data_IF_030260797221
#
_entry.id   IF_030260797221
#
_cell.length_a   1.000
_cell.length_b   1.000
_cell.length_c   1.000
_cell.angle_alpha   90.00
_cell.angle_beta   90.00
_cell.angle_gamma   90.00
#
_symmetry.space_group_name_H-M   'P 1'
#
loop_
_entity.id
_entity.type
_entity.pdbx_description
1 polymer ?
#
# COMPACT_ATOMS: atom_id res chain seq x y z
N UNK A 1 15.69 -3.24 -42.01
CA UNK A 1 15.53 -2.14 -40.36
C UNK A 1 13.91 -2.29 -40.48
N UNK A 2 13.08 -3.29 -39.47
CA UNK A 2 12.20 -3.49 -38.95
C UNK A 2 11.62 -2.30 -37.93
N UNK A 3 10.70 -2.07 -38.33
CA UNK A 3 10.70 -0.63 -36.38
C UNK A 3 9.94 -1.71 -36.03
N UNK A 4 10.19 -1.69 -34.63
CA UNK A 4 9.00 -2.02 -33.45
C UNK A 4 8.36 -1.24 -32.88
N UNK A 5 6.75 -1.49 -33.53
CA UNK A 5 5.41 -0.89 -32.81
C UNK A 5 5.68 -1.31 -31.74
N UNK A 6 6.10 -0.28 -30.95
CA UNK A 6 5.80 -0.01 -29.18
C UNK A 6 4.27 -0.80 -28.84
N UNK A 7 3.66 -1.38 -28.69
CA UNK A 7 2.19 -1.41 -27.89
C UNK A 7 2.07 -0.87 -27.37
N UNK A 8 1.48 0.44 -27.37
CA UNK A 8 0.87 1.62 -26.12
C UNK A 8 -0.29 0.39 -25.44
N UNK A 9 0.21 -0.05 -24.34
CA UNK A 9 -1.34 -0.82 -23.46
C UNK A 9 -1.48 -0.06 -23.16
N UNK A 10 -2.89 0.71 -23.53
CA UNK A 10 -3.91 1.45 -22.55
C UNK A 10 -4.37 1.23 -21.50
N UNK A 11 -3.64 1.60 -20.10
CA UNK A 11 -3.89 1.01 -18.98
C UNK A 11 -5.31 1.29 -18.50
N UNK A 12 -5.96 0.36 -17.97
CA UNK A 12 -7.43 0.62 -18.03
C UNK A 12 -7.65 1.41 -16.38
N UNK A 13 -7.96 2.38 -16.53
CA UNK A 13 -7.87 2.81 -15.10
C UNK A 13 -9.43 2.37 -14.27
N UNK A 14 -9.55 1.96 -13.53
CA UNK A 14 -9.93 1.56 -12.63
C UNK A 14 -10.95 2.06 -11.21
N UNK A 15 -12.09 2.33 -11.30
CA UNK A 15 -12.97 3.22 -9.91
C UNK A 15 -13.53 1.78 -9.20
N UNK A 16 -13.17 2.27 -7.82
CA UNK A 16 -13.99 1.96 -6.80
C UNK A 16 -14.42 2.50 -5.91
N UNK A 17 -15.30 1.73 -4.97
CA UNK A 17 -16.02 2.21 -4.27
C UNK A 17 -15.26 1.93 -2.52
N UNK A 18 -15.46 2.94 -1.10
CA UNK A 18 -15.13 2.61 -0.31
C UNK A 18 -15.96 3.31 0.83
N UNK A 19 -16.39 2.12 1.48
CA UNK A 19 -17.39 2.52 2.68
C UNK A 19 -16.65 3.06 3.61
N UNK A 20 -16.51 3.67 4.61
CA UNK A 20 -15.97 4.24 5.88
C UNK A 20 -17.06 3.62 6.84
N UNK A 21 -16.33 3.25 7.99
CA UNK A 21 -16.86 2.20 8.76
C UNK A 21 -16.09 1.66 9.98
N UNK A 22 -16.13 0.59 10.57
CA UNK A 22 -15.78 -0.41 10.83
C UNK A 22 -14.34 -0.82 10.67
N UNK A 23 -14.59 -1.01 9.30
CA UNK A 23 -13.01 -1.65 8.34
C UNK A 23 -12.51 -0.59 7.94
N UNK A 24 -12.99 0.15 7.23
CA UNK A 24 -12.42 1.54 6.47
C UNK A 24 -12.21 2.45 7.04
N UNK A 25 -11.30 3.34 7.23
CA UNK A 25 -11.32 4.66 7.92
C UNK A 25 -10.14 5.74 6.64
N UNK A 26 -10.72 6.84 6.87
CA UNK A 26 -10.70 7.98 6.16
C UNK A 26 -8.97 8.55 7.51
N UNK A 27 -8.33 8.78 7.38
CA UNK A 27 -7.36 9.47 8.19
C UNK A 27 -5.93 10.35 7.23
N UNK A 28 -6.94 11.69 7.28
CA UNK A 28 -5.89 12.48 6.06
C UNK A 28 -6.53 12.73 4.54
N UNK A 29 -5.65 12.20 4.24
CA UNK A 29 -5.21 11.63 2.64
C UNK A 29 -4.65 10.17 2.50
N UNK A 30 -5.21 8.98 3.59
CA UNK A 30 -4.72 8.00 3.46
C UNK A 30 -5.63 7.40 3.71
N UNK A 31 -5.99 6.52 3.09
CA UNK A 31 -7.24 5.34 3.54
C UNK A 31 -6.31 3.96 4.03
N UNK A 32 -7.08 3.69 5.30
CA UNK A 32 -6.51 2.17 5.63
C UNK A 32 -7.95 1.61 5.88
N UNK A 33 -7.74 0.00 5.31
CA UNK A 33 -8.71 -0.94 5.53
C UNK A 33 -8.03 -1.84 5.95
N UNK A 34 -8.87 -2.41 7.37
CA UNK A 34 -8.20 -3.60 8.11
C UNK A 34 -8.06 -4.75 8.56
N UNK A 35 -8.54 -5.30 6.43
CA UNK A 35 -8.67 -6.95 6.36
C UNK A 35 -7.50 -6.60 4.44
N UNK A 36 -7.36 -8.20 4.39
CA UNK A 36 -6.84 -7.95 3.14
C UNK A 36 -8.41 -8.60 2.29
N UNK A 37 -9.38 -8.23 1.76
CA UNK A 37 -10.55 -8.32 0.84
C UNK A 37 -9.55 -8.63 -0.73
N UNK A 38 -10.20 -9.58 -0.98
CA UNK A 38 -9.73 -9.85 -2.68
C UNK A 38 -9.60 -8.91 -3.69
N UNK A 39 -10.87 -8.41 -3.41
CA UNK A 39 -10.50 -6.58 -4.17
C UNK A 39 -10.03 -5.76 -4.21
N UNK A 40 -9.56 -5.85 -3.01
CA UNK A 40 -8.11 -5.11 -2.59
C UNK A 40 -7.02 -5.22 -3.36
N UNK A 41 -7.03 -6.35 -3.94
CA UNK A 41 -6.23 -6.97 -4.70
C UNK A 41 -6.03 -6.59 -6.07
N UNK A 42 -7.21 -6.28 -6.43
CA UNK A 42 -7.65 -5.34 -7.98
C UNK A 42 -7.22 -3.65 -7.75
N UNK A 43 -6.53 -3.24 -6.69
CA UNK A 43 -6.85 -1.82 -6.89
C UNK A 43 -5.23 -1.29 -7.29
N UNK A 44 -5.10 -0.58 -7.96
CA UNK A 44 -3.71 -0.06 -8.80
C UNK A 44 -3.24 1.21 -8.12
N UNK A 45 -2.19 1.84 -8.50
CA UNK A 45 -2.22 3.02 -8.50
C UNK A 45 -2.90 3.85 -9.94
N UNK A 46 -2.94 4.80 -9.83
CA UNK A 46 -3.80 6.23 -10.51
C UNK A 46 -5.06 5.46 -10.52
N UNK A 47 -5.76 4.39 -10.02
CA UNK A 47 -7.45 4.96 -9.56
C UNK A 47 -7.91 5.32 -9.21
N UNK A 48 -9.43 5.45 -9.75
CA UNK A 48 -10.69 6.58 -9.03
C UNK A 48 -10.55 5.51 -7.71
N UNK A 49 -11.36 6.63 -6.94
CA UNK A 49 -12.08 6.03 -5.56
C UNK A 49 -13.11 7.11 -4.98
N UNK A 50 -13.98 6.32 -4.95
CA UNK A 50 -15.39 7.05 -4.43
C UNK A 50 -15.46 6.80 -3.20
N UNK A 51 -15.24 7.51 -2.02
CA UNK A 51 -15.03 7.84 -0.23
C UNK A 51 -16.79 8.19 -0.14
N UNK A 52 -17.63 6.78 0.27
CA UNK A 52 -18.84 6.86 0.75
C UNK A 52 -18.86 6.77 2.21
N UNK A 53 -19.68 7.26 2.96
CA UNK A 53 -20.13 6.72 4.51
C UNK A 53 -21.97 6.63 4.19
N UNK A 54 -21.91 5.10 5.32
CA UNK A 54 -22.98 4.99 5.54
C UNK A 54 -23.85 5.75 6.81
N UNK A 55 -24.92 6.46 6.17
CA UNK A 55 -25.93 7.46 7.20
C UNK A 55 -26.85 6.93 7.34
N UNK A 56 -27.77 7.61 8.20
CA UNK A 56 -29.24 6.63 8.92
C UNK A 56 -30.18 7.38 7.91
N UNK A 57 -30.05 7.79 6.76
CA UNK A 57 -30.68 7.35 5.51
C UNK A 57 -30.52 7.20 4.04
N UNK A 58 -29.23 6.25 4.32
CA UNK A 58 -28.47 5.30 3.28
C UNK A 58 -26.89 6.40 3.15
N UNK A 59 -26.32 5.49 2.01
CA UNK A 59 -24.86 5.73 1.88
C UNK A 59 -25.10 7.48 0.99
N UNK A 60 -23.72 7.71 1.69
CA UNK A 60 -23.50 9.51 1.31
C UNK A 60 -22.18 9.69 0.43
N UNK A 61 -22.28 10.19 0.00
CA UNK A 61 -20.91 10.32 -0.80
C UNK A 61 -20.04 11.31 -0.43
N UNK A 62 -18.39 11.11 0.17
CA UNK A 62 -18.47 12.30 0.91
C UNK A 62 -17.14 13.12 -0.02
N UNK A 63 -16.62 12.24 -0.94
CA UNK A 63 -15.35 12.84 -1.88
C UNK A 63 -15.20 11.78 -3.24
N UNK A 64 -14.15 12.50 -3.88
CA UNK A 64 -13.50 11.72 -4.95
C UNK A 64 -12.26 11.70 -4.91
N UNK A 65 -11.08 10.99 -5.18
CA UNK A 65 -9.80 10.71 -4.33
C UNK A 65 -9.17 10.02 -5.90
N UNK A 66 -7.94 9.92 -6.16
CA UNK A 66 -6.97 9.05 -6.55
C UNK A 66 -6.08 8.40 -5.74
N UNK A 67 -5.55 7.12 -6.46
CA UNK A 67 -5.12 6.33 -5.58
C UNK A 67 -3.39 7.00 -5.95
N UNK A 68 -2.68 7.57 -5.35
CA UNK A 68 -1.02 7.29 -5.43
C UNK A 68 -0.66 6.25 -5.60
N UNK A 69 -0.73 5.67 -3.86
CA UNK A 69 0.35 3.95 -3.90
C UNK A 69 -0.78 3.21 -3.29
N UNK A 70 -0.38 1.85 -2.92
CA UNK A 70 -1.03 0.52 -2.15
C UNK A 70 -0.50 0.09 -1.49
N UNK A 71 -0.24 0.33 -0.23
CA UNK A 71 0.89 -0.60 0.69
C UNK A 71 -0.33 -1.46 1.56
N UNK A 72 0.65 -3.04 1.21
CA UNK A 72 -0.31 -4.38 1.50
C UNK A 72 0.66 -4.99 2.94
N UNK A 73 -0.02 -4.56 4.25
CA UNK A 73 1.08 -5.52 4.77
C UNK A 73 -0.50 -6.96 5.37
N UNK A 74 0.02 -7.44 6.14
CA UNK A 74 -0.88 -8.66 6.46
C UNK A 74 -1.84 -8.57 6.65
N UNK A 75 -2.52 -7.99 7.86
CA UNK A 75 -3.83 -7.38 8.75
C UNK A 75 -4.22 -6.36 7.61
N UNK A 76 -4.03 -4.95 7.04
CA UNK A 76 -4.30 -4.33 6.31
C UNK A 76 -3.99 -3.74 5.22
N UNK A 77 -4.37 -2.67 4.47
CA UNK A 77 -4.55 -2.46 3.19
C UNK A 77 -4.42 -0.78 3.62
N UNK A 78 -3.14 -0.23 3.33
CA UNK A 78 -3.53 1.52 3.17
C UNK A 78 -3.53 2.14 1.58
N UNK A 79 -4.35 2.96 1.65
CA UNK A 79 -4.22 3.35 0.35
C UNK A 79 -4.17 5.03 0.23
N UNK A 80 -2.66 5.21 -0.41
CA UNK A 80 -2.23 6.61 -0.02
C UNK A 80 -2.98 7.54 -1.50
N UNK A 81 -3.45 8.61 -1.13
CA UNK A 81 -4.01 9.44 -1.83
C UNK A 81 -2.89 10.21 -2.44
N UNK A 82 -3.38 10.78 -3.31
CA UNK A 82 -2.63 12.22 -4.10
C UNK A 82 -3.26 13.27 -4.77
N UNK A 83 -4.99 12.97 -4.85
CA UNK A 83 -6.21 13.80 -4.85
C UNK A 83 -7.02 13.37 -4.49
N UNK A 84 -7.31 14.39 -3.37
CA UNK A 84 -8.40 14.87 -2.18
C UNK A 84 -9.57 15.33 -2.66
N UNK A 85 -10.76 15.17 -2.89
CA UNK A 85 -11.97 16.37 -3.78
C UNK A 85 -13.40 16.25 -2.63
N UNK A 86 -13.31 16.79 -1.71
CA UNK A 86 -14.33 16.74 -0.67
C UNK A 86 -15.66 17.02 -1.44
N UNK A 87 -16.44 16.20 -0.91
CA UNK A 87 -17.96 17.09 -1.72
C UNK A 87 -18.47 17.85 0.06
N UNK A 88 -18.66 19.29 0.14
CA UNK A 88 -19.57 19.53 1.04
C UNK A 88 -20.46 20.67 0.44
N UNK A 89 -21.92 20.29 0.30
CA UNK A 89 -22.33 19.03 1.47
C UNK A 89 -22.63 17.67 1.11
N UNK A 90 -21.97 16.69 1.26
CA UNK A 90 -21.95 15.28 0.84
C UNK A 90 -23.14 15.05 0.22
N UNK A 91 -23.25 14.57 -1.10
CA UNK A 91 -24.29 13.87 -2.18
C UNK A 91 -25.06 12.47 -1.45
N UNK A 92 -26.09 12.12 -1.90
CA UNK A 92 -26.80 11.01 -1.74
C UNK A 92 -26.08 10.44 -3.11
N UNK A 93 -26.70 9.00 -3.13
CA UNK A 93 -26.28 8.07 -3.88
C UNK A 93 -27.49 8.25 -5.05
N UNK A 94 -28.69 9.04 -4.65
CA UNK A 94 -29.93 8.81 -5.41
C UNK A 94 -29.62 9.79 -6.74
N UNK A 95 -28.67 11.65 -6.12
CA UNK A 95 -28.46 12.85 -6.37
C UNK A 95 -27.34 12.26 -7.91
N UNK A 96 -26.51 11.29 -7.79
CA UNK A 96 -25.15 11.12 -8.22
C UNK A 96 -25.47 9.68 -9.09
N UNK A 97 -26.80 9.33 -9.46
CA UNK A 97 -27.54 7.88 -10.21
C UNK A 97 -26.67 6.82 -9.76
N UNK A 98 -25.93 7.07 -8.75
CA UNK A 98 -25.19 5.16 -8.31
C UNK A 98 -26.36 4.30 -7.80
N UNK A 99 -26.41 3.54 -7.90
CA UNK A 99 -27.31 2.44 -7.29
C UNK A 99 -26.52 2.14 -6.51
N UNK A 100 -26.67 1.76 -5.73
CA UNK A 100 -26.06 1.62 -4.01
C UNK A 100 -25.57 -0.26 -4.61
N UNK A 101 -24.34 -0.65 -4.48
CA UNK A 101 -23.96 -1.48 -4.33
C UNK A 101 -24.52 -2.45 -3.01
N UNK A 102 -24.91 -3.26 -2.81
CA UNK A 102 -25.03 -4.39 -2.16
C UNK A 102 -23.76 -4.53 -1.39
N UNK A 103 -22.80 -3.94 -1.20
CA UNK A 103 -21.50 -4.83 -0.90
C UNK A 103 -21.71 -4.54 0.69
N UNK A 104 -21.46 -5.64 1.19
CA UNK A 104 -21.36 -6.09 2.41
C UNK A 104 -20.03 -5.48 3.04
N UNK A 105 -18.88 -5.42 2.17
CA UNK A 105 -17.58 -4.94 1.27
C UNK A 105 -17.17 -3.97 2.30
N UNK A 106 -16.14 -3.68 2.65
CA UNK A 106 -15.20 -1.67 3.08
C UNK A 106 -15.24 -1.71 2.03
N UNK A 107 -14.66 -2.22 0.32
CA UNK A 107 -14.56 -2.01 -0.82
C UNK A 107 -14.72 -2.72 -1.65
N UNK A 108 -15.65 -1.91 -2.67
CA UNK A 108 -16.04 -2.96 -4.05
C UNK A 108 -15.89 -2.25 -5.04
N UNK A 109 -15.74 -3.03 -6.27
CA UNK A 109 -15.61 -2.33 -7.91
C UNK A 109 -16.82 -1.60 -8.04
N UNK A 110 -16.70 -0.32 -8.77
CA UNK A 110 -17.42 0.60 -9.72
C UNK A 110 -17.09 0.51 -10.72
N UNK A 111 -18.44 0.35 -11.70
CA UNK A 111 -18.24 0.53 -12.71
C UNK A 111 -17.54 2.06 -13.49
N UNK A 112 -16.61 2.22 -14.53
CA UNK A 112 -16.09 3.52 -14.45
C UNK A 112 -16.96 4.53 -14.84
N UNK A 113 -17.83 3.91 -16.21
CA UNK A 113 -19.04 4.79 -16.38
C UNK A 113 -19.67 6.07 -15.76
N UNK A 114 -20.33 5.13 -14.34
CA UNK A 114 -21.35 5.30 -13.34
C UNK A 114 -20.07 6.38 -12.08
N UNK A 115 -18.71 6.39 -12.27
CA UNK A 115 -18.35 6.70 -11.47
C UNK A 115 -18.01 8.42 -12.25
N UNK A 116 -17.63 8.40 -13.72
CA UNK A 116 -16.97 9.42 -14.30
C UNK A 116 -18.28 10.41 -14.00
N UNK A 117 -19.44 9.72 -14.46
CA UNK A 117 -21.09 10.25 -14.45
C UNK A 117 -20.86 11.00 -13.27
N UNK A 118 -21.10 10.03 -11.93
CA UNK A 118 -21.54 11.10 -10.74
C UNK A 118 -20.23 11.93 -10.86
N UNK A 119 -19.00 11.87 -10.69
CA UNK A 119 -17.86 12.89 -10.89
C UNK A 119 -18.19 14.36 -11.66
N UNK A 120 -18.89 13.97 -12.81
CA UNK A 120 -19.66 15.20 -13.94
C UNK A 120 -20.56 15.53 -13.14
N UNK A 121 -21.25 14.81 -12.47
CA UNK A 121 -23.05 15.27 -11.60
C UNK A 121 -22.34 16.53 -10.66
N UNK A 122 -21.11 16.04 -9.62
CA UNK A 122 -21.44 16.44 -8.80
C UNK A 122 -20.52 17.92 -8.54
N UNK A 123 -19.28 17.94 -9.85
CA UNK A 123 -18.41 18.45 -9.46
C UNK A 123 -18.34 18.95 -10.84
N UNK A 124 -18.70 18.88 -11.89
CA UNK A 124 -18.54 19.43 -13.05
C UNK A 124 -17.24 19.20 -13.78
N UNK A 125 -16.48 18.31 -13.57
CA UNK A 125 -15.05 18.08 -14.26
C UNK A 125 -15.02 16.53 -14.46
N UNK A 126 -13.76 16.49 -14.91
CA UNK A 126 -13.37 14.79 -15.45
C UNK A 126 -12.41 14.53 -14.82
N UNK A 127 -11.97 13.21 -14.57
CA UNK A 127 -11.06 12.60 -13.98
C UNK A 127 -9.41 12.96 -13.80
N UNK A 128 -8.89 13.10 -15.13
CA UNK A 128 -7.74 13.77 -14.94
C UNK A 128 -7.71 15.20 -14.19
N UNK A 129 -8.88 16.20 -14.31
CA UNK A 129 -8.51 17.10 -13.67
C UNK A 129 -8.78 16.85 -12.37
N UNK A 130 -9.13 15.94 -11.77
CA UNK A 130 -9.10 15.99 -10.10
C UNK A 130 -7.92 16.65 -9.99
N UNK A 131 -8.05 17.52 -8.28
CA UNK A 131 -6.73 18.12 -8.23
C UNK A 131 -5.96 17.38 -7.43
N UNK A 132 -4.63 18.09 -7.30
CA UNK A 132 -3.48 17.70 -7.00
C UNK A 132 -3.39 18.15 -5.73
N UNK A 133 -2.68 17.31 -4.80
CA UNK A 133 -2.40 17.91 -3.55
C UNK A 133 -0.85 18.75 -3.57
N UNK A 134 -1.12 20.02 -3.44
CA UNK A 134 -0.33 20.59 -3.72
C UNK A 134 0.47 21.39 -2.65
N UNK A 135 0.48 21.21 -1.32
CA UNK A 135 1.16 21.66 -0.10
C UNK A 135 0.53 22.87 0.16
N UNK A 136 -0.10 23.53 -0.13
CA UNK A 136 -0.87 24.36 0.66
C UNK A 136 -1.30 24.54 2.01
N UNK A 137 -1.72 23.56 2.79
CA UNK A 137 -1.60 23.48 3.94
C UNK A 137 -0.63 23.05 4.39
N UNK A 138 -0.23 23.08 6.22
CA UNK A 138 0.92 22.18 6.70
C UNK A 138 0.86 21.02 7.03
N UNK A 139 -0.63 20.74 6.94
CA UNK A 139 -1.00 18.72 6.81
C UNK A 139 -0.73 18.53 5.46
N UNK A 140 -0.76 19.25 4.53
CA UNK A 140 -0.37 18.49 2.58
C UNK A 140 1.01 18.32 2.80
N UNK A 141 1.71 19.57 3.48
CA UNK A 141 3.40 19.62 3.27
C UNK A 141 3.78 18.40 3.66
N UNK A 142 3.27 17.89 5.02
CA UNK A 142 3.81 16.95 6.16
C UNK A 142 3.49 15.96 5.65
N UNK A 143 1.92 15.40 4.93
CA UNK A 143 1.73 14.46 4.32
C UNK A 143 2.39 13.89 2.88
N UNK A 144 2.91 15.44 2.19
CA UNK A 144 4.09 15.08 0.59
C UNK A 144 5.29 14.47 1.30
N UNK A 145 5.18 15.37 2.35
CA UNK A 145 6.90 14.90 2.72
C UNK A 145 7.03 12.94 2.78
N UNK A 146 5.76 12.83 3.77
CA UNK A 146 6.15 11.26 4.21
C UNK A 146 5.81 10.30 2.95
N UNK A 147 4.80 10.79 1.70
CA UNK A 147 5.05 10.38 0.10
C UNK A 147 6.25 10.39 -0.14
N UNK A 148 7.12 11.31 -0.42
CA UNK A 148 8.74 11.68 -1.15
C UNK A 148 9.31 10.59 -0.33
N UNK A 149 8.94 10.90 1.17
CA UNK A 149 9.75 9.49 1.98
C UNK A 149 9.70 8.37 1.57
N UNK A 150 8.58 7.95 1.44
CA UNK A 150 8.25 6.63 1.42
C UNK A 150 8.70 6.38 0.09
N UNK A 151 8.37 6.84 -1.28
CA UNK A 151 9.04 7.03 -2.52
C UNK A 151 10.17 6.68 -2.80
N UNK A 152 11.42 7.29 -1.90
CA UNK A 152 12.83 7.32 -1.40
C UNK A 152 12.86 5.85 -1.15
N UNK A 153 12.32 5.65 -0.27
CA UNK A 153 12.63 4.24 0.65
C UNK A 153 12.18 3.21 -0.58
N UNK A 154 11.39 3.23 -0.96
CA UNK A 154 10.89 2.05 -1.90
C UNK A 154 11.49 1.66 -2.67
N UNK A 155 12.50 3.14 -3.50
CA UNK A 155 13.20 2.84 -4.58
C UNK A 155 14.61 1.86 -4.21
N UNK A 156 15.04 2.69 -2.97
CA UNK A 156 16.60 2.25 -2.47
C UNK A 156 16.39 1.08 -2.45
N UNK A 157 15.63 0.25 -1.83
CA UNK A 157 15.11 -1.05 -1.25
C UNK A 157 14.52 -2.05 -2.61
N UNK A 158 13.82 -1.11 -3.61
CA UNK A 158 13.21 -1.98 -4.43
C UNK A 158 11.92 -2.28 -4.37
N UNK A 159 11.26 -3.06 -5.07
CA UNK A 159 9.83 -3.75 -4.63
C UNK A 159 10.10 -4.96 -3.48
N UNK A 160 10.63 -4.45 -2.64
CA UNK A 160 10.73 -5.10 -1.35
C UNK A 160 9.67 -5.46 -0.62
N UNK A 161 9.61 -6.77 0.15
CA UNK A 161 8.43 -7.04 1.21
C UNK A 161 6.89 -6.68 0.64
N UNK A 162 6.80 -7.41 -0.11
CA UNK A 162 5.20 -7.89 -0.35
C UNK A 162 4.83 -9.09 0.58
N UNK A 163 3.52 -8.67 1.24
CA UNK A 163 2.98 -9.96 2.36
C UNK A 163 3.16 -11.19 1.72
N UNK A 164 3.49 -11.26 0.81
CA UNK A 164 3.05 -12.83 -0.16
C UNK A 164 4.98 -12.94 -0.89
N UNK A 165 5.76 -12.21 -0.63
CA UNK A 165 7.13 -12.53 -1.28
C UNK A 165 7.87 -13.39 -0.99
N UNK A 166 7.79 -14.57 -1.13
CA UNK A 166 9.45 -15.65 -0.77
C UNK A 166 10.64 -15.32 -1.28
N UNK A 167 11.11 -14.96 0.11
CA UNK A 167 12.78 -14.76 0.93
C UNK A 167 13.49 -16.24 0.16
N UNK A 168 14.07 -16.59 -0.79
CA UNK A 168 14.81 -17.46 -1.21
C UNK A 168 15.88 -17.10 -1.20
N UNK A 169 16.91 -18.00 -0.16
CA UNK A 169 18.04 -17.70 0.35
C UNK A 169 18.62 -16.83 1.44
N UNK A 170 18.40 -17.02 2.72
CA UNK A 170 18.70 -16.23 3.67
C UNK A 170 20.20 -16.50 4.15
N UNK A 171 20.81 -16.93 3.10
CA UNK A 171 22.33 -17.12 3.36
C UNK A 171 23.28 -15.83 3.33
N UNK A 172 23.14 -15.53 4.35
CA UNK A 172 24.34 -14.57 4.31
C UNK A 172 25.54 -14.75 4.07
N UNK A 173 25.86 -16.14 3.28
CA UNK A 173 27.47 -16.16 3.15
C UNK A 173 27.78 -15.92 1.67
N UNK A 174 26.69 -16.34 0.89
CA UNK A 174 26.55 -16.03 -0.50
C UNK A 174 26.93 -14.99 -0.91
N UNK A 175 26.14 -13.52 0.06
CA UNK A 175 26.60 -11.72 -0.31
C UNK A 175 28.34 -11.46 0.14
N UNK A 176 28.93 -11.95 1.05
CA UNK A 176 30.08 -12.07 1.08
C UNK A 176 31.46 -12.85 0.68
N UNK A 177 30.59 -14.02 -0.15
CA UNK A 177 31.59 -15.00 -0.87
C UNK A 177 31.77 -14.32 -2.71
N UNK A 178 30.70 -13.49 -2.29
CA UNK A 178 31.34 -12.65 -4.07
C UNK A 178 32.34 -11.35 -3.89
N UNK A 179 32.97 -10.98 -2.95
CA UNK A 179 33.90 -10.06 -2.20
C UNK A 179 35.41 -10.35 -3.02
N UNK A 180 35.06 -9.22 -4.28
CA UNK A 180 36.43 -8.66 -4.72
C UNK A 180 36.48 -7.33 -3.49
N UNK A 181 36.12 -7.88 -2.00
CA UNK A 181 36.67 -6.68 -1.29
C UNK A 181 36.46 -7.81 0.26
N UNK A 182 37.31 -8.90 -0.03
CA UNK A 182 38.09 -9.21 1.04
C UNK A 182 39.19 -8.69 1.53
N UNK A 183 39.53 -8.16 2.42
CA UNK A 183 40.34 -7.50 2.84
C UNK A 183 42.07 -8.10 2.89
N UNK A 184 42.74 -7.92 2.35
CA UNK A 184 44.24 -8.54 1.80
C UNK A 184 45.16 -9.42 3.25
N UNK A 185 44.75 -10.31 3.40
CA UNK A 185 45.60 -11.54 4.25
C UNK A 185 45.70 -10.65 6.00
N UNK A 186 44.78 -10.97 7.11
CA UNK A 186 45.60 -10.83 8.10
C UNK A 186 45.44 -12.52 8.32
N UNK A 187 47.30 -12.64 8.13
CA UNK A 187 47.65 -13.58 8.48
C UNK A 187 47.87 -13.80 10.21
N UNK A 188 46.77 -14.39 10.29
CA UNK A 188 46.87 -14.99 12.11
C UNK A 188 47.85 -15.90 11.83
N UNK A 189 48.70 -16.04 12.82
CA UNK A 189 49.53 -17.51 13.23
C UNK A 189 48.81 -18.57 13.56
N UNK A 190 49.17 -19.90 13.02
CA UNK A 190 48.54 -20.99 13.25
C UNK A 190 47.63 -21.41 14.95
N UNK A 191 48.45 -20.45 16.05
CA UNK A 191 48.87 -21.02 16.98
C UNK A 191 47.32 -20.27 18.09
N UNK A 192 46.26 -20.22 17.31
CA UNK A 192 45.35 -19.71 18.71
C UNK A 192 43.57 -19.65 17.75
N UNK A 193 43.83 -21.41 17.05
CA UNK A 193 42.51 -21.83 16.72
C UNK A 193 42.45 -22.18 18.76
N UNK A 194 41.83 -21.10 19.35
CA UNK A 194 40.49 -21.70 20.51
C UNK A 194 39.49 -22.27 19.80
N UNK A 195 39.41 -23.52 20.28
CA UNK A 195 38.34 -24.34 19.96
C UNK A 195 36.87 -24.09 21.29
N UNK A 196 35.98 -23.81 20.41
CA UNK A 196 34.79 -23.13 20.51
C UNK A 196 34.28 -24.37 20.80
N UNK A 197 33.67 -24.82 22.22
CA UNK A 197 32.76 -25.85 22.49
C UNK A 197 32.05 -25.93 21.81
N UNK A 198 31.31 -26.84 21.05
CA UNK A 198 30.24 -27.34 20.21
C UNK A 198 28.90 -26.96 21.27
N UNK A 199 27.86 -25.96 20.84
CA UNK A 199 26.68 -25.64 22.17
C UNK A 199 25.73 -26.46 21.46
N UNK A 200 26.21 -28.36 21.64
CA UNK A 200 24.73 -29.14 21.60
C UNK A 200 25.20 -30.17 22.20
N UNK A 201 25.78 -29.87 23.40
CA UNK A 201 24.97 -31.20 24.34
C UNK A 201 25.09 -30.43 26.19
N UNK A 202 24.31 -30.28 26.77
CA UNK A 202 23.88 -30.22 27.40
C UNK A 202 22.47 -30.19 27.86
N UNK A 203 21.77 -31.61 28.20
CA UNK A 203 20.98 -31.85 29.17
C UNK A 203 20.98 -31.24 30.27
N UNK A 204 19.72 -30.40 31.27
CA UNK A 204 20.20 -29.93 32.08
C UNK A 204 19.58 -31.01 33.36
N UNK A 205 19.90 -32.32 34.22
CA UNK A 205 19.78 -33.01 34.81
C UNK A 205 19.95 -32.31 36.11
N UNK A 206 19.23 -31.72 36.72
CA UNK A 206 18.86 -31.74 38.23
C UNK A 206 18.86 -32.39 38.77
N UNK A 207 19.47 -33.49 39.99
CA UNK A 207 18.98 -33.76 41.24
C UNK A 207 19.81 -33.18 42.48
N UNK A 208 20.13 -32.11 43.29
CA UNK A 208 20.08 -32.55 44.77
C UNK A 208 21.32 -33.56 45.61
N UNK A 209 22.02 -32.05 46.12
CA UNK A 209 22.44 -32.55 47.83
C UNK A 209 23.02 -31.65 48.82
N UNK A 210 21.15 -31.73 49.87
CA UNK A 210 21.12 -31.63 51.04
C UNK A 210 22.47 -32.51 52.09
N UNK A 211 23.18 -31.99 52.25
CA UNK A 211 24.01 -32.90 53.83
C UNK A 211 24.93 -31.78 54.24
#
# INVERSE_FOLDING_TARGET
MKAETTSNIERTINSWLVCLGSEARLDGFAITVDHVSSDLRGVREDDALLIVKEGSSGSEVLAFSRVYRVRRALDKTTLLLDGLLPLDPARSFGDLGILSPVATAAVSRLEWPVFEAALKTACGIEFPRLPVLEGKTPQEQAYIRDLLQSAVVDDLLGPAYGPVEEIIGMSVRDRYLVGKLAPPITQFPDDQVEDLPDATTADPEGDDREA
#
